data_IF_579457119176
#
_entry.id   IF_579457119176
#
_cell.length_a   1.000
_cell.length_b   1.000
_cell.length_c   1.000
_cell.angle_alpha   90.00
_cell.angle_beta   90.00
_cell.angle_gamma   90.00
#
_symmetry.space_group_name_H-M   'P 1'
#
loop_
_entity.id
_entity.type
_entity.pdbx_description
1 polymer ?
#
# COMPACT_ATOMS: atom_id res chain seq x y z
N UNK A 1 -9.59 -6.79 -20.94
CA UNK A 1 -8.08 -6.47 -20.91
C UNK A 1 -7.68 -7.32 -19.15
N UNK A 2 -6.57 -8.51 -19.32
CA UNK A 2 -6.22 -9.04 -18.00
C UNK A 2 -5.78 -7.71 -16.98
N UNK A 3 -6.40 -7.91 -15.77
CA UNK A 3 -6.17 -6.44 -14.92
C UNK A 3 -4.73 -7.62 -13.85
N UNK A 4 -3.65 -7.16 -14.48
CA UNK A 4 -2.38 -7.78 -13.83
C UNK A 4 -2.10 -6.75 -12.64
N UNK A 5 -2.63 -7.58 -11.56
CA UNK A 5 -1.99 -7.26 -9.96
C UNK A 5 -1.72 -8.14 -8.74
N UNK A 6 -0.69 -8.37 -8.57
CA UNK A 6 -0.72 -9.28 -7.29
C UNK A 6 -0.62 -8.36 -6.04
N UNK A 7 -1.67 -8.62 -5.34
CA UNK A 7 -1.22 -8.07 -3.72
C UNK A 7 -1.10 -6.83 -3.78
N UNK A 8 -2.83 -6.25 -4.12
CA UNK A 8 -3.16 -4.69 -3.66
C UNK A 8 -2.90 -4.89 -2.27
N UNK A 9 -3.76 -5.45 -1.36
CA UNK A 9 -3.81 -5.51 -0.11
C UNK A 9 -3.19 -6.69 1.14
N UNK A 10 -2.91 -6.36 1.84
CA UNK A 10 -3.05 -7.39 3.00
C UNK A 10 -3.41 -6.66 4.87
N UNK A 11 -3.25 -7.31 5.58
CA UNK A 11 -4.32 -6.84 7.09
C UNK A 11 -2.27 -6.94 7.46
N UNK A 12 -2.43 -5.85 8.00
CA UNK A 12 -0.77 -5.40 8.65
C UNK A 12 -0.67 -5.72 10.00
N UNK A 13 0.11 -5.82 11.00
CA UNK A 13 0.14 -5.80 12.33
C UNK A 13 0.19 -4.83 13.11
N UNK A 14 0.09 -3.55 12.41
CA UNK A 14 -0.31 -1.83 12.97
C UNK A 14 -1.55 -1.69 13.53
N UNK A 15 -1.43 -1.19 15.06
CA UNK A 15 -2.36 -1.22 15.82
C UNK A 15 -2.57 -2.89 17.12
N UNK A 16 -3.64 -3.13 17.31
CA UNK A 16 -3.83 -3.91 18.23
C UNK A 16 -4.68 -4.81 17.20
N UNK A 17 -5.20 -5.10 16.46
CA UNK A 17 -6.16 -5.88 15.78
C UNK A 17 -5.35 -5.68 14.58
N UNK A 18 -4.87 -4.93 13.99
CA UNK A 18 -4.13 -4.80 12.66
C UNK A 18 -4.84 -3.93 11.51
N UNK A 19 -4.29 -2.97 10.69
CA UNK A 19 -5.23 -2.46 9.96
C UNK A 19 -5.30 -3.33 8.63
N UNK A 20 -6.13 -2.96 7.50
CA UNK A 20 -6.30 -3.46 6.50
C UNK A 20 -6.08 -2.06 5.44
N UNK A 21 -4.80 -3.09 4.94
CA UNK A 21 -3.86 -1.58 4.28
C UNK A 21 -4.10 -2.02 2.51
N UNK A 22 -4.30 -1.03 1.83
CA UNK A 22 -4.47 -1.28 0.43
C UNK A 22 -3.67 -0.21 -0.40
N UNK A 23 -3.02 -0.66 -0.89
CA UNK A 23 -2.16 0.22 -2.25
C UNK A 23 -2.41 -0.42 -3.74
N UNK A 24 -3.30 0.44 -4.59
CA UNK A 24 -3.92 0.72 -5.96
C UNK A 24 -3.08 1.54 -6.60
N UNK A 25 -2.60 1.78 -8.25
CA UNK A 25 -2.40 2.66 -9.13
C UNK A 25 -3.41 3.41 -9.45
N UNK A 26 -3.14 4.74 -9.33
CA UNK A 26 -4.08 6.24 -9.95
C UNK A 26 -4.36 6.13 -11.22
N UNK A 27 -5.15 7.16 -12.25
CA UNK A 27 -5.45 6.91 -12.91
C UNK A 27 -4.59 8.30 -13.97
N UNK A 28 -4.44 9.20 -12.84
CA UNK A 28 -3.56 10.37 -12.80
C UNK A 28 -1.93 10.19 -12.65
N UNK A 29 -1.53 8.64 -12.74
CA UNK A 29 -0.07 8.27 -12.22
C UNK A 29 0.02 8.40 -10.57
N UNK A 30 0.92 7.63 -10.48
CA UNK A 30 1.23 7.02 -9.27
C UNK A 30 0.06 6.53 -8.43
N UNK A 31 0.89 6.54 -7.44
CA UNK A 31 -0.02 5.01 -6.15
C UNK A 31 -0.81 5.94 -4.93
N UNK A 32 -2.03 5.47 -5.06
CA UNK A 32 -2.99 5.53 -3.62
C UNK A 32 -2.78 4.79 -2.64
N UNK A 33 -2.42 4.60 -1.63
CA UNK A 33 -2.52 3.98 0.07
C UNK A 33 -3.83 4.96 0.59
N UNK A 34 -4.50 3.63 1.22
CA UNK A 34 -5.55 3.49 2.31
C UNK A 34 -5.76 2.65 2.91
N UNK A 35 -6.27 2.66 4.01
CA UNK A 35 -6.43 1.65 5.05
C UNK A 35 -7.63 1.74 6.07
N UNK A 36 -8.12 0.85 6.19
CA UNK A 36 -9.25 0.78 7.68
C UNK A 36 -8.71 0.44 8.87
N UNK A 37 -9.35 1.15 9.39
CA UNK A 37 -8.52 0.91 11.21
C UNK A 37 -8.93 -0.34 11.69
N UNK A 38 -8.19 -0.81 12.00
CA UNK A 38 -8.98 -2.63 12.66
C UNK A 38 -8.89 -1.93 14.28
N UNK A 39 -8.74 -0.68 14.86
CA UNK A 39 -8.62 -0.96 16.33
C UNK A 39 -9.81 0.22 16.68
N UNK A 40 -10.56 0.82 15.47
CA UNK A 40 -11.50 1.48 15.98
C UNK A 40 -12.86 1.09 15.59
N UNK A 41 -14.00 1.16 16.64
CA UNK A 41 -14.77 0.03 16.91
C UNK A 41 -15.85 0.68 15.39
N UNK A 42 -15.98 1.82 15.06
CA UNK A 42 -16.35 2.26 13.65
C UNK A 42 -15.93 1.42 12.52
N UNK A 43 -14.77 1.10 12.54
CA UNK A 43 -13.69 0.51 11.29
C UNK A 43 -13.85 1.43 10.02
N UNK A 44 -13.35 2.81 10.59
CA UNK A 44 -13.00 3.82 9.39
C UNK A 44 -12.35 3.74 8.39
N UNK A 45 -12.14 3.86 7.12
CA UNK A 45 -11.71 4.06 5.89
C UNK A 45 -10.80 5.37 6.04
N UNK A 46 -9.19 5.80 6.27
CA UNK A 46 -8.49 6.63 6.50
C UNK A 46 -7.39 6.87 5.35
N UNK A 47 -7.10 8.15 4.36
CA UNK A 47 -6.70 8.18 3.62
C UNK A 47 -7.44 8.65 2.04
N UNK A 48 -7.43 9.03 1.23
CA UNK A 48 -5.69 7.97 0.61
C UNK A 48 -4.76 9.12 1.00
N UNK A 49 -3.73 8.89 0.92
CA UNK A 49 -2.06 9.18 0.74
C UNK A 49 -1.62 8.81 -0.72
N UNK A 50 -1.10 10.02 -1.46
CA UNK A 50 -0.62 9.60 -2.56
C UNK A 50 0.64 9.96 -2.45
N UNK A 51 1.38 9.12 -3.41
CA UNK A 51 2.89 8.70 -3.40
C UNK A 51 3.35 8.53 -4.96
N UNK A 52 4.75 8.48 -5.10
CA UNK A 52 5.06 8.33 -6.58
C UNK A 52 4.43 8.84 -7.51
N UNK A 53 5.27 8.46 -8.56
CA UNK A 53 4.57 9.88 -10.06
C UNK A 53 4.80 8.70 -11.26
N UNK A 54 4.42 9.30 -12.58
CA UNK A 54 4.49 8.21 -13.53
C UNK A 54 3.29 7.42 -13.81
N UNK A 55 3.22 6.57 -14.60
CA UNK A 55 2.59 5.43 -15.27
C UNK A 55 2.79 4.25 -14.13
N UNK A 56 1.90 4.23 -13.44
CA UNK A 56 2.11 2.65 -12.66
C UNK A 56 1.51 1.29 -13.28
N UNK A 57 1.80 0.33 -13.69
CA UNK A 57 1.68 -1.35 -14.44
C UNK A 57 1.30 -2.29 -13.65
N UNK A 58 1.85 -2.14 -12.63
CA UNK A 58 1.27 -2.99 -10.98
C UNK A 58 1.86 -2.27 -9.74
N UNK A 59 1.60 -3.06 -9.06
CA UNK A 59 2.26 -2.83 -7.68
C UNK A 59 1.82 -3.99 -6.21
N UNK A 60 3.05 -4.20 -5.83
CA UNK A 60 2.76 -5.39 -4.45
C UNK A 60 2.95 -4.64 -3.45
N UNK A 61 2.20 -5.20 -2.25
CA UNK A 61 2.27 -4.19 -0.96
C UNK A 61 2.65 -5.70 -0.11
N UNK A 62 3.42 -5.39 0.91
CA UNK A 62 4.06 -6.26 1.79
C UNK A 62 4.21 -5.61 3.12
N UNK A 63 4.22 -6.07 4.33
CA UNK A 63 4.54 -5.67 5.89
C UNK A 63 6.42 -6.78 6.07
N UNK A 64 7.18 -5.66 6.17
CA UNK A 64 8.59 -6.13 6.35
C UNK A 64 8.52 -6.85 7.86
N UNK A 65 9.55 -7.01 8.08
CA UNK A 65 10.01 -7.48 9.34
C UNK A 65 11.16 -6.49 9.71
N UNK A 66 11.54 -5.41 9.22
CA UNK A 66 12.05 -4.19 9.50
C UNK A 66 11.62 -3.57 10.72
N UNK A 67 11.99 -3.09 12.13
CA UNK A 67 11.53 -1.88 13.18
C UNK A 67 11.09 -3.13 14.29
N UNK A 68 10.52 -2.49 15.16
CA UNK A 68 9.39 -3.20 16.35
C UNK A 68 8.08 -3.46 15.74
N UNK A 69 7.66 -2.85 14.58
CA UNK A 69 6.07 -3.43 14.51
C UNK A 69 6.35 -4.02 13.16
N UNK A 70 7.25 -3.56 11.89
CA UNK A 70 7.63 -3.72 10.56
C UNK A 70 6.99 -2.91 9.72
N UNK A 71 7.56 -2.47 8.71
CA UNK A 71 7.40 -1.17 7.44
C UNK A 71 6.61 -1.73 6.73
N UNK A 72 5.41 -0.70 6.36
CA UNK A 72 4.98 -1.09 4.78
C UNK A 72 5.32 -0.48 3.64
N UNK A 73 6.18 -1.53 2.46
CA UNK A 73 6.47 -1.57 1.29
C UNK A 73 6.10 -1.87 0.48
N UNK A 74 6.28 -1.43 -0.40
CA UNK A 74 5.73 -1.51 -2.01
C UNK A 74 6.67 -1.31 -3.15
N UNK A 75 6.47 -2.13 -3.93
CA UNK A 75 7.60 -2.68 -4.69
C UNK A 75 6.24 -2.31 -6.14
N UNK A 76 7.06 -1.40 -7.08
CA UNK A 76 5.75 -0.88 -7.95
C UNK A 76 6.28 -1.04 -9.55
N UNK A 77 6.10 -1.72 -10.56
CA UNK A 77 6.36 -1.51 -11.91
C UNK A 77 5.61 0.09 -12.77
N UNK A 78 7.09 0.78 -12.82
CA UNK A 78 7.07 2.09 -13.01
C UNK A 78 7.25 2.41 -14.27
N UNK A 79 6.53 2.25 -15.80
CA UNK A 79 6.65 1.95 -16.84
C UNK A 79 8.05 0.74 -16.96
N UNK A 80 9.49 0.97 -17.42
CA UNK A 80 10.07 0.14 -17.75
C UNK A 80 11.09 -0.21 -16.32
N UNK A 81 10.98 0.06 -15.05
CA UNK A 81 11.72 0.00 -13.80
C UNK A 81 10.95 -0.24 -12.70
N UNK A 82 11.45 -1.08 -11.40
CA UNK A 82 10.88 -0.91 -10.61
C UNK A 82 11.15 0.78 -9.67
N UNK A 83 10.02 0.75 -8.74
CA UNK A 83 10.12 1.57 -7.85
C UNK A 83 9.79 0.90 -6.51
N UNK A 84 10.86 1.43 -5.12
CA UNK A 84 10.24 1.03 -4.17
C UNK A 84 9.99 1.66 -2.99
N UNK A 85 9.41 1.78 -2.56
CA UNK A 85 8.61 2.70 -1.26
C UNK A 85 8.64 2.58 -0.24
N UNK A 86 9.11 2.67 1.17
CA UNK A 86 8.09 2.54 2.43
C UNK A 86 7.82 3.34 2.74
N UNK A 87 6.88 3.35 3.93
CA UNK A 87 6.16 4.28 4.85
C UNK A 87 6.88 4.61 5.61
N UNK A 88 7.24 5.68 6.01
CA UNK A 88 7.66 6.18 7.19
C UNK A 88 7.32 6.42 8.31
N UNK A 89 7.14 5.62 9.71
CA UNK A 89 6.39 5.10 10.33
C UNK A 89 6.22 7.03 11.48
#
# INVERSE_FOLDING_TARGET
MPTTSSGFLIQSTHGTWGNLEVVVPRPLGGLAHTWRDGDDPALPWVGPNYFGSGEVLGASLVQTTYGAVGKLAVVAREGNYLGYYERLD
#
